data_IF_528206495638
#
_entry.id   IF_528206495638
#
_cell.length_a   1.000
_cell.length_b   1.000
_cell.length_c   1.000
_cell.angle_alpha   90.00
_cell.angle_beta   90.00
_cell.angle_gamma   90.00
#
_symmetry.space_group_name_H-M   'P 1'
#
loop_
_entity.id
_entity.type
_entity.pdbx_description
1 polymer ?
#
# COMPACT_ATOMS: atom_id res chain seq x y z
N UNK A 1 7.22 2.62 -0.19
CA UNK A 1 6.13 3.00 -1.43
C UNK A 1 7.13 3.26 -2.88
N UNK A 2 6.31 2.49 -3.46
CA UNK A 2 6.30 2.47 -4.56
C UNK A 2 5.86 2.75 -5.79
N UNK A 3 5.54 3.81 -6.26
CA UNK A 3 4.58 4.74 -7.07
C UNK A 3 4.87 4.48 -8.93
N UNK A 4 4.39 3.93 -9.49
CA UNK A 4 4.29 4.10 -11.03
C UNK A 4 3.97 5.34 -11.32
N UNK A 5 4.62 5.68 -12.00
CA UNK A 5 4.29 7.54 -12.95
C UNK A 5 4.37 7.00 -14.81
N UNK A 6 2.72 6.52 -15.10
CA UNK A 6 2.44 6.45 -16.29
C UNK A 6 2.06 7.79 -16.74
N UNK A 7 2.34 9.22 -16.82
CA UNK A 7 2.88 10.41 -17.27
C UNK A 7 1.58 10.88 -16.52
N UNK A 8 0.42 11.54 -16.21
CA UNK A 8 0.13 12.54 -15.68
C UNK A 8 -1.46 12.14 -14.77
N UNK A 9 -1.24 10.56 -14.88
CA UNK A 9 -2.42 9.68 -14.25
C UNK A 9 -1.09 9.92 -12.95
N UNK A 10 -2.14 9.62 -12.00
CA UNK A 10 -1.81 8.91 -10.14
C UNK A 10 -1.71 7.42 -10.90
N UNK A 11 -0.27 6.92 -11.40
CA UNK A 11 -0.37 5.46 -11.35
C UNK A 11 -0.52 4.34 -9.99
N UNK A 12 -0.32 3.31 -10.34
CA UNK A 12 -0.90 2.58 -9.40
C UNK A 12 0.02 2.38 -8.49
N UNK A 13 -0.44 2.81 -6.95
CA UNK A 13 0.63 2.95 -6.15
C UNK A 13 0.52 1.46 -4.83
N UNK A 14 1.83 1.62 -4.90
CA UNK A 14 1.95 0.31 -3.75
C UNK A 14 2.34 0.85 -2.17
N UNK A 15 1.68 0.25 -1.89
CA UNK A 15 1.59 0.20 -0.31
C UNK A 15 2.21 -1.20 0.37
N UNK A 16 2.82 -1.20 1.10
CA UNK A 16 3.87 -2.67 1.90
C UNK A 16 4.96 -2.51 1.92
N UNK A 17 5.37 -4.04 2.43
CA UNK A 17 7.21 -4.24 2.60
C UNK A 17 7.50 -5.29 1.40
N UNK A 18 8.92 -4.75 1.36
CA UNK A 18 9.70 -5.12 0.16
C UNK A 18 10.85 -6.07 0.84
N UNK A 19 11.15 -6.84 0.02
CA UNK A 19 11.93 -8.13 0.80
C UNK A 19 13.14 -7.83 -0.50
N UNK A 20 14.22 -7.97 -0.03
CA UNK A 20 15.14 -7.87 -1.40
C UNK A 20 14.81 -6.97 -2.81
N UNK A 21 14.34 -5.80 -2.46
CA UNK A 21 14.06 -4.72 -4.20
C UNK A 21 13.01 -5.35 -4.50
N UNK A 22 12.36 -6.52 -4.35
CA UNK A 22 10.90 -7.35 -4.85
C UNK A 22 9.89 -6.69 -3.95
N UNK A 23 8.44 -6.15 -4.21
CA UNK A 23 7.27 -6.50 -3.04
C UNK A 23 7.17 -7.71 -2.38
N UNK A 24 6.77 -7.90 -1.16
CA UNK A 24 6.43 -9.29 -0.52
C UNK A 24 5.06 -9.44 -0.30
N UNK A 25 4.42 -8.02 -0.01
CA UNK A 25 2.73 -8.50 0.42
C UNK A 25 2.61 -6.96 1.01
N UNK A 26 1.51 -6.62 0.61
CA UNK A 26 0.87 -5.14 0.85
C UNK A 26 -0.18 -5.08 -0.63
N UNK A 27 -0.84 -4.05 -0.62
CA UNK A 27 -1.41 -2.84 -1.19
C UNK A 27 -1.53 -2.36 -2.59
N UNK A 28 -2.01 -2.67 -3.84
CA UNK A 28 -2.03 -1.52 -5.06
C UNK A 28 -3.24 -0.93 -5.35
N UNK A 29 -3.03 0.20 -5.00
CA UNK A 29 -4.33 1.34 -5.12
C UNK A 29 -4.07 1.10 -6.88
N UNK A 30 -5.69 0.94 -7.40
CA UNK A 30 -5.98 0.42 -8.94
C UNK A 30 -7.06 1.48 -9.27
N UNK A 31 -7.30 2.04 -10.09
CA UNK A 31 -8.35 2.99 -10.73
C UNK A 31 -9.78 2.57 -10.11
N UNK A 32 -9.63 0.89 -9.86
CA UNK A 32 -10.98 0.23 -10.08
C UNK A 32 -11.00 -0.52 -8.09
N UNK A 33 -10.10 -0.36 -7.54
CA UNK A 33 -10.35 -0.53 -6.17
C UNK A 33 -8.65 -0.93 -5.55
N UNK A 34 -8.81 -1.92 -4.73
CA UNK A 34 -7.44 -2.16 -3.77
C UNK A 34 -7.52 -3.97 -4.04
N UNK A 35 -6.18 -3.55 -5.00
CA UNK A 35 -5.57 -5.36 -4.77
C UNK A 35 -4.58 -5.59 -3.70
N UNK A 36 -5.40 -6.51 -2.38
CA UNK A 36 -4.23 -7.09 -1.23
C UNK A 36 -3.72 -8.18 -1.34
N UNK A 37 -2.54 -8.58 -1.32
CA UNK A 37 -1.93 -9.86 -1.19
C UNK A 37 -0.33 -10.22 -1.05
N UNK A 38 0.16 -11.01 -1.27
CA UNK A 38 1.45 -11.96 -1.39
C UNK A 38 2.03 -11.14 -3.08
N UNK A 39 2.81 -10.75 -3.01
CA UNK A 39 3.37 -10.62 -4.39
C UNK A 39 4.17 -11.88 -4.99
N UNK A 40 4.36 -12.35 -6.01
CA UNK A 40 4.82 -13.59 -6.13
C UNK A 40 5.22 -12.88 -8.13
N UNK A 41 6.47 -12.70 -8.13
CA UNK A 41 6.84 -12.41 -9.43
C UNK A 41 6.16 -11.17 -10.12
N UNK A 42 6.08 -10.07 -8.95
CA UNK A 42 5.54 -8.41 -9.11
C UNK A 42 4.28 -8.51 -9.36
N UNK A 43 3.47 -9.81 -9.30
CA UNK A 43 1.92 -9.62 -9.44
C UNK A 43 1.52 -10.12 -7.68
N UNK A 44 0.27 -9.68 -7.42
CA UNK A 44 -0.26 -9.93 -6.58
C UNK A 44 -0.95 -11.49 -7.05
N UNK A 45 -0.59 -12.90 -6.65
CA UNK A 45 -0.78 -13.94 -7.27
C UNK A 45 -2.48 -14.23 -6.86
N UNK A 46 -3.30 -15.03 -7.78
CA UNK A 46 -4.18 -15.08 -7.97
C UNK A 46 -4.61 -15.77 -6.53
N UNK A 47 -4.13 -16.70 -6.08
CA UNK A 47 -4.53 -17.44 -4.51
C UNK A 47 -4.07 -16.37 -3.23
N UNK A 48 -3.68 -15.34 -3.80
CA UNK A 48 -3.78 -14.21 -2.19
C UNK A 48 -5.07 -13.43 -1.98
N UNK A 49 -6.07 -13.41 -3.19
CA UNK A 49 -7.29 -13.04 -2.96
C UNK A 49 -8.30 -14.19 -2.52
N UNK A 50 -7.74 -15.25 -2.70
CA UNK A 50 -8.40 -16.21 -1.86
C UNK A 50 -8.49 -16.62 -0.40
N UNK A 51 -7.62 -16.14 0.30
CA UNK A 51 -7.05 -16.22 1.82
C UNK A 51 -7.71 -15.21 2.59
N UNK A 52 -8.47 -15.30 2.90
CA UNK A 52 -8.50 -13.85 3.97
C UNK A 52 -7.70 -13.37 5.05
N UNK A 53 -6.65 -13.99 5.49
CA UNK A 53 -5.69 -13.79 6.59
C UNK A 53 -4.66 -13.53 5.65
N UNK A 54 -4.21 -13.88 4.43
CA UNK A 54 -3.38 -12.64 3.65
C UNK A 54 -4.42 -11.65 3.16
N UNK A 55 -5.23 -11.30 2.96
CA UNK A 55 -5.96 -10.16 2.86
C UNK A 55 -5.60 -9.15 3.81
N UNK A 56 -5.96 -9.74 4.84
CA UNK A 56 -5.61 -8.93 6.38
C UNK A 56 -4.02 -8.51 6.74
N UNK A 57 -3.23 -9.26 6.83
CA UNK A 57 -2.27 -9.15 6.56
C UNK A 57 -1.30 -8.38 5.71
N UNK A 58 -2.14 -8.39 4.13
CA UNK A 58 -1.69 -7.24 3.17
C UNK A 58 -2.15 -5.47 3.60
N UNK A 59 -3.45 -5.38 4.10
CA UNK A 59 -3.76 -4.13 4.60
C UNK A 59 -2.85 -3.87 5.86
N UNK A 60 -2.07 -4.73 6.86
CA UNK A 60 -1.98 -4.56 7.59
C UNK A 60 -0.33 -3.94 7.43
N UNK A 61 0.37 -4.90 6.39
CA UNK A 61 1.69 -4.01 5.70
C UNK A 61 1.47 -2.70 5.19
N UNK A 62 0.43 -2.59 4.51
CA UNK A 62 0.07 -1.44 3.36
C UNK A 62 -0.13 0.36 4.75
N UNK A 63 -1.03 -0.59 6.07
CA UNK A 63 -1.17 1.05 7.19
C UNK A 63 0.11 1.28 7.26
N UNK A 64 1.10 0.03 7.75
CA UNK A 64 2.42 0.42 8.52
C UNK A 64 3.39 1.11 7.44
N UNK A 65 3.43 0.78 6.11
CA UNK A 65 3.96 1.57 5.56
C UNK A 65 3.64 2.98 4.81
N UNK A 66 2.34 3.33 5.18
CA UNK A 66 1.24 4.67 4.80
C UNK A 66 1.76 5.68 6.09
N UNK A 67 1.57 5.05 7.57
CA UNK A 67 2.51 5.89 8.45
C UNK A 67 3.39 5.71 8.91
N UNK A 68 4.48 5.01 8.00
CA UNK A 68 5.60 5.05 7.86
C UNK A 68 6.60 6.34 6.61
N UNK A 69 5.55 6.71 6.02
CA UNK A 69 5.14 7.75 4.98
C UNK A 69 4.82 9.27 5.40
N UNK A 70 3.69 8.66 6.43
CA UNK A 70 3.04 10.13 6.84
C UNK A 70 4.35 11.07 7.69
N UNK A 71 5.03 9.95 8.75
CA UNK A 71 6.22 10.30 9.70
C UNK A 71 7.18 11.08 8.92
N UNK A 72 7.79 10.10 7.71
CA UNK A 72 8.30 11.21 6.66
C UNK A 72 8.20 12.82 6.44
N UNK A 73 7.34 12.40 5.77
CA UNK A 73 6.75 13.84 5.60
C UNK A 73 6.70 14.82 6.48
N UNK A 74 5.67 14.42 7.70
CA UNK A 74 5.98 15.39 8.79
C UNK A 74 7.50 15.65 9.04
N UNK A 75 8.51 14.62 9.42
CA UNK A 75 10.08 15.33 9.66
C UNK A 75 10.45 16.17 8.34
N UNK A 76 9.57 16.32 7.01
CA UNK A 76 10.22 17.08 6.00
C UNK A 76 9.05 18.31 6.13
N UNK A 77 8.90 18.79 7.02
CA UNK A 77 7.28 19.42 7.45
C UNK A 77 6.67 19.96 6.15
N UNK A 78 5.97 18.74 5.49
CA UNK A 78 5.27 18.28 4.46
C UNK A 78 3.71 17.56 4.95
N UNK A 79 3.08 18.78 6.03
CA UNK A 79 1.83 18.81 6.70
C UNK A 79 0.66 17.85 6.12
N UNK A 80 0.72 18.42 4.61
CA UNK A 80 -0.63 18.01 3.91
C UNK A 80 -0.03 17.00 3.06
N UNK A 81 1.10 16.35 2.93
CA UNK A 81 1.39 15.17 2.41
C UNK A 81 1.56 13.84 3.85
N UNK A 82 2.13 14.69 4.59
CA UNK A 82 2.15 13.61 5.85
C UNK A 82 0.21 12.97 6.18
N UNK A 83 -0.50 14.41 6.80
CA UNK A 83 -2.10 13.99 6.34
C UNK A 83 -2.32 13.18 5.45
N UNK A 84 -2.04 13.24 4.27
CA UNK A 84 -2.55 12.27 3.42
C UNK A 84 -2.68 11.35 3.41
N UNK A 85 -1.19 10.60 3.82
CA UNK A 85 -0.50 9.27 3.95
C UNK A 85 -1.56 8.59 5.27
N UNK A 86 -1.72 9.36 6.50
CA UNK A 86 -2.22 9.49 7.65
C UNK A 86 -3.65 9.00 7.34
N UNK A 87 -4.26 10.35 6.32
CA UNK A 87 -6.11 8.81 6.07
C UNK A 87 -5.80 8.09 5.32
N UNK A 88 -5.05 7.94 4.46
CA UNK A 88 -4.84 6.87 3.61
C UNK A 88 -4.52 5.46 4.32
N UNK A 89 -4.04 5.42 5.48
CA UNK A 89 -3.97 4.96 6.44
C UNK A 89 -4.73 3.89 7.04
N UNK A 90 -5.78 4.68 7.40
CA UNK A 90 -7.36 4.57 8.25
C UNK A 90 -7.76 4.03 6.85
N UNK A 91 -8.34 4.28 5.96
CA UNK A 91 -8.52 4.39 4.69
C UNK A 91 -8.54 2.37 4.47
N UNK A 92 -7.35 2.22 4.44
CA UNK A 92 -6.64 0.56 5.00
C UNK A 92 -7.31 -0.03 6.59
N UNK A 93 -7.20 0.39 7.38
CA UNK A 93 -7.69 0.18 8.53
C UNK A 93 -9.14 -0.79 8.36
N UNK A 94 -10.20 0.24 7.54
CA UNK A 94 -11.26 0.27 7.84
C UNK A 94 -11.63 -0.92 6.51
N UNK A 95 -10.73 -1.32 5.37
CA UNK A 95 -10.75 -2.55 4.89
C UNK A 95 -10.71 -4.20 5.78
N UNK A 96 -10.19 -3.71 6.88
CA UNK A 96 -9.68 -5.24 7.48
C UNK A 96 -10.96 -5.51 8.93
N UNK A 97 -12.12 -4.29 9.50
CA UNK A 97 -12.96 -4.25 10.09
C UNK A 97 -14.26 -5.38 9.04
#
# INVERSE_FOLDING_TARGET
MLRRRDGDRVGAAFFGKMKGGVPHIGVVDLVDGYRAGNFDRGDIGAQAESNPQVRIDAFRAAIEAARLVSLKYKAEHKDTSAQFYETLAKTFEAQIE
#
